data_IF_485729415286
#
_entry.id   IF_485729415286
#
_cell.length_a   1.000
_cell.length_b   1.000
_cell.length_c   1.000
_cell.angle_alpha   90.00
_cell.angle_beta   90.00
_cell.angle_gamma   90.00
#
_symmetry.space_group_name_H-M   'P 1'
#
loop_
_entity.id
_entity.type
_entity.pdbx_description
1 polymer ?
#
# COMPACT_ATOMS: atom_id res chain seq x y z
N UNK A 1 -30.29 -10.40 -3.11
CA UNK A 1 -29.57 -8.53 -3.11
C UNK A 1 -30.81 -8.03 -3.92
N UNK A 2 -31.36 -6.93 -3.57
CA UNK A 2 -31.64 -5.97 -4.45
C UNK A 2 -31.13 -5.09 -5.22
N UNK A 3 -31.47 -4.13 -6.41
CA UNK A 3 -30.59 -3.66 -7.27
C UNK A 3 -30.27 -1.78 -6.02
N UNK A 4 -31.32 -1.85 -5.16
CA UNK A 4 -31.02 -0.35 -4.08
C UNK A 4 -30.10 -0.79 -3.41
N UNK A 5 -29.80 -2.20 -3.00
CA UNK A 5 -28.99 -2.85 -1.82
C UNK A 5 -27.26 -2.98 -2.59
N UNK A 6 -27.50 -3.46 -3.49
CA UNK A 6 -26.18 -3.73 -4.21
C UNK A 6 -25.70 -2.24 -4.23
N UNK A 7 -26.39 -1.24 -5.09
CA UNK A 7 -25.68 0.05 -5.16
C UNK A 7 -25.25 0.77 -3.72
N UNK A 8 -25.74 0.54 -2.46
CA UNK A 8 -26.02 0.81 -1.63
C UNK A 8 -24.12 -0.09 -0.62
N UNK A 9 -24.27 -1.06 -0.92
CA UNK A 9 -22.93 -1.54 -0.91
C UNK A 9 -21.63 -1.14 -2.07
N UNK A 10 -21.59 -0.92 -2.72
CA UNK A 10 -20.83 -0.31 -4.17
C UNK A 10 -20.59 0.50 -2.95
N UNK A 11 -21.44 1.60 -3.12
CA UNK A 11 -21.18 3.35 -2.60
C UNK A 11 -20.29 3.20 -1.13
N UNK A 12 -20.63 2.18 0.05
CA UNK A 12 -19.87 1.77 0.71
C UNK A 12 -18.42 1.25 0.94
N UNK A 13 -18.39 0.22 -0.18
CA UNK A 13 -16.53 0.00 -0.31
C UNK A 13 -16.07 1.20 -1.20
N UNK A 14 -16.65 1.80 -2.28
CA UNK A 14 -15.82 3.14 -3.03
C UNK A 14 -15.66 3.95 -1.33
N UNK A 15 -16.38 4.64 -1.03
CA UNK A 15 -15.89 5.13 0.50
C UNK A 15 -15.33 4.67 1.02
N UNK A 16 -15.16 3.40 2.11
CA UNK A 16 -13.85 2.66 2.27
C UNK A 16 -12.59 2.86 1.80
N UNK A 17 -12.64 2.61 0.62
CA UNK A 17 -11.42 2.26 -0.04
C UNK A 17 -10.70 3.73 -0.83
N UNK A 18 -11.91 5.07 -1.20
CA UNK A 18 -11.24 6.30 -1.65
C UNK A 18 -10.33 7.19 -0.72
N UNK A 19 -11.16 7.34 0.41
CA UNK A 19 -10.34 8.49 1.29
C UNK A 19 -9.07 7.88 1.84
N UNK A 20 -8.95 6.69 2.31
CA UNK A 20 -8.43 6.09 3.09
C UNK A 20 -6.80 5.87 2.28
N UNK A 21 -7.32 5.57 0.87
CA UNK A 21 -5.69 5.61 0.01
C UNK A 21 -5.26 6.70 -0.68
N UNK A 22 -5.98 7.65 -0.95
CA UNK A 22 -6.24 9.21 -1.01
C UNK A 22 -5.52 9.56 0.33
N UNK A 23 -5.80 9.57 1.26
CA UNK A 23 -4.59 10.16 2.25
C UNK A 23 -3.45 9.57 2.87
N UNK A 24 -3.62 8.35 2.38
CA UNK A 24 -2.23 7.84 2.74
C UNK A 24 -1.16 8.05 1.54
N UNK A 25 -1.78 8.18 0.51
CA UNK A 25 -0.65 8.31 -0.94
C UNK A 25 -0.06 9.94 -0.47
N UNK A 26 -1.19 11.24 -0.07
CA UNK A 26 -0.85 12.34 0.18
C UNK A 26 -0.05 12.42 1.21
N UNK A 27 0.20 11.59 2.22
CA UNK A 27 1.06 11.55 3.34
C UNK A 27 2.23 10.72 2.86
N UNK A 28 2.17 9.93 1.89
CA UNK A 28 3.63 9.23 1.15
C UNK A 28 4.45 10.23 0.63
N UNK A 29 3.68 10.88 0.11
CA UNK A 29 4.23 12.26 -0.86
C UNK A 29 5.24 13.05 0.12
N UNK A 30 4.05 13.50 0.85
CA UNK A 30 4.86 14.23 1.68
C UNK A 30 5.87 14.17 2.27
N UNK A 31 5.57 12.45 2.88
CA UNK A 31 7.15 12.09 3.66
C UNK A 31 8.38 11.75 2.59
N UNK A 32 8.12 11.96 1.47
CA UNK A 32 8.94 11.36 0.56
C UNK A 32 9.59 12.78 0.30
N UNK A 33 8.69 13.84 0.06
CA UNK A 33 9.71 15.28 -0.14
C UNK A 33 10.00 15.48 0.52
N UNK A 34 9.87 15.65 2.21
CA UNK A 34 10.64 15.83 3.04
C UNK A 34 11.61 14.99 3.48
N UNK A 35 12.03 14.09 2.88
CA UNK A 35 13.32 12.80 3.07
C UNK A 35 14.03 12.85 1.91
N UNK A 36 14.60 13.08 1.22
CA UNK A 36 15.26 12.87 -0.27
C UNK A 36 16.45 11.79 -0.08
N UNK A 37 16.94 11.28 1.13
CA UNK A 37 17.36 9.99 0.92
C UNK A 37 16.90 8.91 0.75
N UNK A 38 15.31 8.70 1.27
CA UNK A 38 14.93 7.49 1.40
C UNK A 38 13.93 7.70 -0.14
N UNK A 39 13.85 9.04 -0.24
CA UNK A 39 12.74 8.99 -1.87
C UNK A 39 14.14 8.57 -3.01
N UNK A 40 15.69 9.29 -3.05
CA UNK A 40 16.88 8.51 -3.83
C UNK A 40 16.55 6.49 -3.53
N UNK A 41 16.90 5.89 -2.65
CA UNK A 41 16.50 5.01 -1.83
C UNK A 41 15.11 4.29 -2.79
N UNK A 42 14.34 4.88 -3.01
CA UNK A 42 13.07 4.28 -3.38
C UNK A 42 13.21 4.15 -5.21
N UNK A 43 13.43 5.60 -5.36
CA UNK A 43 13.62 5.45 -7.22
C UNK A 43 14.80 4.33 -7.67
N UNK A 44 15.73 3.92 -6.80
CA UNK A 44 16.90 3.01 -6.92
C UNK A 44 16.12 1.45 -7.56
N UNK A 45 15.54 1.06 -6.10
CA UNK A 45 14.95 -0.37 -6.24
C UNK A 45 13.83 0.00 -7.43
N UNK A 46 13.08 0.78 -8.02
CA UNK A 46 12.43 0.71 -8.83
C UNK A 46 13.13 0.89 -9.93
N UNK A 47 14.11 1.88 -10.33
CA UNK A 47 15.32 1.65 -11.85
C UNK A 47 15.91 0.41 -11.74
N UNK A 48 15.66 -0.61 -11.00
CA UNK A 48 16.63 -2.06 -10.45
C UNK A 48 15.83 -2.97 -10.97
N UNK A 49 14.46 -2.63 -10.68
CA UNK A 49 13.29 -3.80 -10.91
C UNK A 49 12.72 -3.85 -12.17
N UNK A 50 12.21 -2.51 -12.41
CA UNK A 50 11.23 -2.10 -13.49
C UNK A 50 11.75 -1.43 -14.62
N UNK A 51 13.36 -0.96 -14.13
CA UNK A 51 13.91 -0.04 -15.70
C UNK A 51 12.12 1.10 -16.50
N UNK A 52 11.86 0.78 -17.09
CA UNK A 52 11.27 2.25 -18.11
C UNK A 52 10.16 1.35 -18.68
N UNK A 53 9.70 0.00 -17.60
CA UNK A 53 8.57 -1.00 -17.91
C UNK A 53 7.39 -0.47 -16.83
N UNK A 54 5.85 -0.44 -17.34
CA UNK A 54 5.04 -0.27 -16.01
C UNK A 54 5.39 -1.75 -15.20
N UNK A 55 4.98 -1.44 -13.72
CA UNK A 55 4.78 -2.75 -13.08
C UNK A 55 3.63 -3.48 -13.12
N UNK A 56 3.79 -4.63 -12.48
CA UNK A 56 3.01 -5.78 -12.37
C UNK A 56 2.89 -5.95 -11.07
N UNK A 57 1.75 -7.19 -10.93
CA UNK A 57 1.67 -7.86 -9.41
C UNK A 57 2.82 -8.83 -9.63
N UNK A 58 3.69 -9.51 -10.54
CA UNK A 58 4.73 -10.85 -10.68
C UNK A 58 6.38 -9.62 -9.44
N UNK A 59 6.29 -8.31 -9.49
CA UNK A 59 7.24 -7.64 -9.22
C UNK A 59 6.63 -7.05 -7.70
N UNK A 60 5.67 -6.96 -6.80
CA UNK A 60 5.66 -6.94 -5.72
C UNK A 60 6.71 -7.75 -4.82
N UNK A 61 6.84 -8.69 -5.25
CA UNK A 61 7.61 -9.48 -4.21
C UNK A 61 9.31 -8.88 -4.09
N UNK A 62 9.43 -8.38 -5.36
CA UNK A 62 10.81 -7.75 -5.50
C UNK A 62 10.86 -6.47 -5.27
N UNK A 63 9.91 -5.68 -4.61
CA UNK A 63 9.98 -4.67 -4.36
C UNK A 63 10.01 -3.80 -2.55
N UNK A 64 11.35 -4.88 -2.27
CA UNK A 64 11.49 -5.39 -0.80
C UNK A 64 11.70 -3.59 0.44
N UNK A 65 12.00 -3.06 -0.63
CA UNK A 65 12.03 -1.67 0.47
C UNK A 65 10.55 -1.31 0.17
N UNK A 66 9.95 -0.63 -1.12
CA UNK A 66 8.50 -0.07 -1.27
C UNK A 66 7.23 -0.77 -0.66
N UNK A 67 7.34 -2.35 -0.13
CA UNK A 67 6.36 -2.55 0.08
C UNK A 67 6.61 -3.30 1.94
N UNK A 68 7.82 -2.74 1.88
CA UNK A 68 8.25 -3.07 3.67
C UNK A 68 8.65 -4.59 3.52
N UNK A 69 9.96 -5.11 4.50
CA UNK A 69 10.40 -6.32 4.79
C UNK A 69 9.72 -7.59 4.87
N UNK A 70 9.74 -8.22 4.20
CA UNK A 70 8.97 -9.82 3.65
C UNK A 70 8.76 -10.17 4.99
N UNK A 71 7.17 -10.90 5.35
CA UNK A 71 6.73 -10.97 6.80
C UNK A 71 6.20 -9.82 8.00
N UNK A 72 6.10 -8.20 7.52
CA UNK A 72 5.78 -7.57 8.37
C UNK A 72 4.37 -7.61 8.62
N UNK A 73 4.04 -8.02 7.61
CA UNK A 73 2.32 -8.49 7.85
C UNK A 73 1.84 -9.57 8.60
N UNK A 74 2.91 -10.90 8.46
CA UNK A 74 2.45 -12.03 9.62
C UNK A 74 2.83 -11.67 10.70
N UNK A 75 3.86 -10.91 10.95
CA UNK A 75 4.28 -10.44 12.77
C UNK A 75 2.85 -9.10 13.26
N UNK A 76 2.34 -8.42 12.50
CA UNK A 76 1.06 -7.64 12.93
C UNK A 76 0.03 -8.45 13.21
N UNK A 77 -0.58 -9.45 12.51
CA UNK A 77 -1.06 -10.44 12.50
C UNK A 77 -1.37 -11.10 13.80
N UNK A 78 -0.20 -11.31 14.38
CA UNK A 78 0.78 -12.67 15.35
C UNK A 78 0.42 -11.52 16.31
N UNK A 79 1.21 -10.16 16.52
CA UNK A 79 0.39 -9.30 17.41
C UNK A 79 -0.57 -9.12 17.91
N UNK A 80 -1.61 -9.12 16.96
CA UNK A 80 -2.93 -8.60 17.36
C UNK A 80 -3.81 -9.89 17.75
N UNK A 81 -3.15 -10.97 17.42
CA UNK A 81 -3.68 -12.35 18.03
C UNK A 81 -3.78 -12.56 19.18
N UNK A 82 -2.55 -11.97 19.60
CA UNK A 82 -1.84 -12.30 21.02
C UNK A 82 -2.43 -11.11 21.91
N UNK A 83 -3.29 -10.42 21.39
CA UNK A 83 -3.90 -9.41 22.61
C UNK A 83 -5.23 -9.99 23.21
N UNK A 84 -5.24 -10.41 24.57
CA UNK A 84 -6.31 -10.89 25.01
C UNK A 84 -7.28 -9.97 25.04
N UNK A 85 -8.83 -10.45 25.08
CA UNK A 85 -10.29 -9.41 24.85
C UNK A 85 -10.10 -8.67 26.30
#
# INVERSE_FOLDING_TARGET
>A
MSETQLRDECITIFAAGYETTARTMSFAWYALASNPQVKAKLHAELDQTLGDRSPTIDDLPKLSYCSGPPGLYREQFLIESRRPN
#
